data_IF_751085142195
#
_entry.id   IF_751085142195
#
_cell.length_a   1.000
_cell.length_b   1.000
_cell.length_c   1.000
_cell.angle_alpha   90.00
_cell.angle_beta   90.00
_cell.angle_gamma   90.00
#
_symmetry.space_group_name_H-M   'P 1'
#
loop_
_entity.id
_entity.type
_entity.pdbx_description
1 polymer ?
#
# COMPACT_ATOMS: atom_id res chain seq x y z
N UNK A 1 0.44 5.20 -11.91
CA UNK A 1 1.02 5.69 -10.30
C UNK A 1 0.63 7.14 -9.73
N UNK A 2 -0.48 6.76 -8.94
CA UNK A 2 -0.58 8.18 -8.40
C UNK A 2 0.70 8.76 -7.42
N UNK A 3 0.57 10.07 -7.38
CA UNK A 3 1.56 11.32 -5.97
C UNK A 3 1.33 11.97 -5.69
N UNK A 4 1.71 12.51 -4.79
CA UNK A 4 1.08 14.05 -4.15
C UNK A 4 1.97 14.71 -3.69
N UNK A 5 1.77 15.84 -2.88
CA UNK A 5 2.50 16.73 -1.99
C UNK A 5 2.39 16.19 -0.27
N UNK A 6 3.21 16.19 0.14
CA UNK A 6 3.03 14.67 1.23
C UNK A 6 2.29 15.35 2.47
N UNK A 7 1.90 16.30 1.94
CA UNK A 7 0.37 17.36 2.98
C UNK A 7 -1.15 16.14 2.54
N UNK A 8 -0.86 15.55 1.70
CA UNK A 8 -2.46 14.76 1.35
C UNK A 8 -2.47 13.19 1.97
N UNK A 9 -2.95 13.20 2.58
CA UNK A 9 -3.31 11.61 3.17
C UNK A 9 -3.58 9.95 1.94
N UNK A 10 -3.08 9.37 2.48
CA UNK A 10 -2.77 8.72 1.02
C UNK A 10 -3.88 7.83 0.77
N UNK A 11 -4.95 7.83 1.40
CA UNK A 11 -6.66 6.95 1.38
C UNK A 11 -7.17 8.49 0.48
N UNK A 12 -6.58 9.73 0.80
CA UNK A 12 -7.44 10.67 -0.16
C UNK A 12 -6.99 10.53 -1.66
N UNK A 13 -5.61 10.34 -1.61
CA UNK A 13 -4.83 10.01 -2.84
C UNK A 13 -5.54 8.83 -3.73
N UNK A 14 -5.85 7.30 -3.05
CA UNK A 14 -6.34 6.30 -3.56
C UNK A 14 -7.72 6.52 -4.37
N UNK A 15 -8.18 7.37 -3.45
CA UNK A 15 -9.62 7.87 -3.73
C UNK A 15 -9.56 8.68 -5.41
N UNK A 16 -8.78 9.93 -5.32
CA UNK A 16 -8.74 10.82 -6.18
C UNK A 16 -8.12 10.14 -7.74
N UNK A 17 -7.11 9.16 -7.40
CA UNK A 17 -6.83 8.23 -8.36
C UNK A 17 -7.49 7.97 -9.56
N UNK A 18 -8.82 7.78 -9.09
CA UNK A 18 -9.77 6.94 -9.21
C UNK A 18 -9.38 4.97 -10.08
N UNK A 19 -8.48 4.55 -9.49
CA UNK A 19 -7.54 3.48 -9.78
C UNK A 19 -8.84 2.09 -9.55
N UNK A 20 -9.53 1.84 -10.63
CA UNK A 20 -9.73 0.73 -10.60
C UNK A 20 -8.74 -0.67 -10.30
N UNK A 21 -9.47 -1.96 -9.43
CA UNK A 21 -8.94 -3.36 -9.14
C UNK A 21 -9.73 -4.03 -9.59
N UNK A 22 -9.73 -5.37 -10.03
CA UNK A 22 -10.62 -6.42 -10.41
C UNK A 22 -11.20 -6.68 -9.69
N UNK A 23 -12.82 -7.34 -9.30
CA UNK A 23 -13.26 -7.29 -8.09
C UNK A 23 -12.71 -8.90 -7.26
N UNK A 24 -11.92 -9.54 -8.39
CA UNK A 24 -11.60 -10.92 -7.64
C UNK A 24 -10.16 -10.29 -6.58
N UNK A 25 -9.61 -9.45 -7.23
CA UNK A 25 -7.98 -9.20 -6.71
C UNK A 25 -8.03 -8.39 -4.94
N UNK A 26 -7.54 -9.43 -4.12
CA UNK A 26 -7.73 -8.55 -2.88
C UNK A 26 -7.03 -7.81 -2.69
N UNK A 27 -7.08 -6.84 -2.18
CA UNK A 27 -6.49 -5.67 -1.92
C UNK A 27 -6.12 -5.61 -0.20
N UNK A 28 -4.57 -5.40 -0.04
CA UNK A 28 -4.69 -5.20 1.59
C UNK A 28 -4.12 -4.15 2.24
N UNK A 29 -4.66 -3.19 3.16
CA UNK A 29 -4.12 -1.64 2.96
C UNK A 29 -3.81 -1.82 4.82
N UNK A 30 -3.65 -0.71 5.26
CA UNK A 30 -3.08 -0.72 6.63
C UNK A 30 -4.23 -0.15 7.22
N UNK A 31 -4.50 0.31 9.31
CA UNK A 31 -5.43 0.63 9.60
C UNK A 31 -6.24 2.63 9.19
N UNK A 32 -4.87 2.94 8.16
CA UNK A 32 -5.74 4.36 7.55
C UNK A 32 -6.73 4.40 6.35
N UNK A 33 -6.61 3.28 5.74
CA UNK A 33 -7.60 2.94 4.26
C UNK A 33 -8.80 2.56 5.15
N UNK A 34 -9.56 3.44 6.85
CA UNK A 34 -10.97 2.86 6.94
C UNK A 34 -12.24 3.07 6.35
N UNK A 35 -12.79 2.03 5.34
CA UNK A 35 -13.89 2.76 4.54
C UNK A 35 -13.37 1.81 3.36
N UNK A 36 -11.98 1.78 3.15
CA UNK A 36 -11.84 0.77 1.78
C UNK A 36 -12.87 -0.19 1.35
N UNK A 37 -13.22 -1.01 2.16
CA UNK A 37 -14.77 -2.15 1.99
C UNK A 37 -15.58 -1.79 1.44
N UNK A 38 -15.58 -0.27 1.08
CA UNK A 38 -16.82 0.25 0.65
C UNK A 38 -16.82 0.56 -0.70
N UNK A 39 -15.62 0.99 -1.08
CA UNK A 39 -15.31 0.83 -2.40
C UNK A 39 -14.94 -0.54 -3.16
N UNK A 40 -14.27 -1.07 -2.42
CA UNK A 40 -13.62 -2.53 -2.75
C UNK A 40 -13.59 -3.34 -1.74
N UNK A 41 -14.92 -4.23 -1.94
CA UNK A 41 -15.44 -5.57 -1.06
C UNK A 41 -14.48 -6.56 -0.78
N UNK A 42 -13.62 -7.14 -1.80
CA UNK A 42 -12.35 -7.94 -1.54
C UNK A 42 -10.98 -7.05 -1.05
N UNK A 43 -11.62 -6.27 0.33
CA UNK A 43 -10.56 -6.20 0.85
C UNK A 43 -9.74 -6.31 2.52
N UNK A 44 -8.97 -6.48 2.64
CA UNK A 44 -8.31 -7.03 3.62
C UNK A 44 -7.54 -5.57 4.62
N UNK A 45 -8.09 -5.38 5.98
CA UNK A 45 -7.76 -4.10 6.76
C UNK A 45 -7.76 -4.51 8.46
N UNK A 46 -6.51 -4.33 8.82
CA UNK A 46 -6.98 -4.55 10.22
C UNK A 46 -7.72 -3.78 11.07
N UNK A 47 -8.68 -4.32 12.03
CA UNK A 47 -9.32 -3.91 12.97
C UNK A 47 -8.48 -2.60 13.93
N UNK A 48 -9.34 -1.47 13.55
CA UNK A 48 -8.41 -0.13 14.47
C UNK A 48 -9.34 -0.23 15.77
N UNK A 49 -8.27 -0.36 17.03
CA UNK A 49 -8.26 0.14 18.39
C UNK A 49 -9.07 1.35 18.48
N UNK A 50 -10.48 1.45 19.12
CA UNK A 50 -11.36 2.56 19.58
C UNK A 50 -10.83 2.67 21.22
N UNK A 51 -11.41 3.99 21.69
CA UNK A 51 -11.17 4.01 23.65
C UNK A 51 -12.56 3.67 23.74
N UNK A 52 -13.49 3.39 22.85
CA UNK A 52 -15.03 3.06 23.54
C UNK A 52 -15.37 1.24 23.15
N UNK A 53 -14.03 1.16 22.49
CA UNK A 53 -14.17 -0.79 21.51
C UNK A 53 -12.95 -1.06 21.98
N UNK A 54 -12.66 -1.68 23.03
CA UNK A 54 -10.81 -2.54 23.04
C UNK A 54 -11.03 -4.11 22.03
N UNK A 55 -10.07 -4.27 21.17
CA UNK A 55 -9.97 -5.64 20.47
C UNK A 55 -10.27 -6.73 21.07
N UNK A 56 -11.04 -7.68 20.39
CA UNK A 56 -11.44 -9.01 21.33
C UNK A 56 -10.03 -10.08 20.99
N UNK A 57 -10.28 -10.75 21.56
CA UNK A 57 -9.04 -11.76 21.62
C UNK A 57 -8.98 -12.23 19.97
N UNK A 58 -9.66 -12.41 19.22
CA UNK A 58 -10.35 -12.97 17.96
C UNK A 58 -10.03 -11.67 16.78
N UNK A 59 -10.29 -10.63 17.40
CA UNK A 59 -10.29 -9.68 16.53
C UNK A 59 -8.43 -9.08 16.87
N UNK A 60 -7.57 -9.50 18.06
CA UNK A 60 -6.36 -9.81 17.91
C UNK A 60 -5.58 -10.63 16.99
N UNK A 61 -6.37 -11.70 16.86
CA UNK A 61 -5.46 -12.97 16.04
C UNK A 61 -5.83 -12.93 14.84
N UNK A 62 -7.20 -12.21 14.62
CA UNK A 62 -7.12 -11.67 12.92
C UNK A 62 -6.17 -10.56 12.34
N UNK A 63 -5.98 -9.89 12.82
CA UNK A 63 -5.05 -8.51 12.64
C UNK A 63 -3.39 -9.33 12.56
N UNK A 64 -3.12 -10.43 13.34
CA UNK A 64 -1.61 -11.01 13.62
C UNK A 64 -1.33 -11.41 12.08
N UNK A 65 -2.84 -12.54 11.67
CA UNK A 65 -2.87 -13.09 10.13
C UNK A 65 -2.44 -11.82 9.22
N UNK A 66 -3.30 -10.68 9.44
CA UNK A 66 -3.37 -10.06 8.31
C UNK A 66 -1.40 -9.53 8.36
N UNK A 67 -0.88 -9.04 9.36
CA UNK A 67 -0.07 -8.75 9.75
C UNK A 67 1.56 -9.55 9.21
N UNK A 68 0.93 -10.65 9.19
CA UNK A 68 1.88 -11.80 8.43
C UNK A 68 1.92 -11.88 7.24
N UNK A 69 0.56 -11.38 6.40
CA UNK A 69 0.60 -11.58 5.01
C UNK A 69 0.83 -10.28 4.67
N UNK A 70 1.17 -9.25 5.24
CA UNK A 70 1.80 -8.16 4.98
C UNK A 70 3.55 -7.77 5.11
N UNK A 71 4.29 -8.69 5.64
CA UNK A 71 5.28 -8.76 5.87
C UNK A 71 6.16 -9.07 4.27
N UNK A 72 5.12 -9.86 3.81
CA UNK A 72 5.97 -9.99 2.12
C UNK A 72 5.64 -8.74 1.46
N UNK A 73 4.57 -8.41 1.41
CA UNK A 73 4.14 -6.64 0.52
C UNK A 73 5.68 -5.82 1.51
N UNK A 74 5.76 -5.95 2.75
CA UNK A 74 7.03 -4.94 3.19
C UNK A 74 8.19 -5.45 2.57
N UNK A 75 8.81 -6.51 2.78
CA UNK A 75 9.66 -7.39 1.82
C UNK A 75 9.95 -6.38 0.29
N UNK A 76 8.98 -6.52 -0.55
CA UNK A 76 9.12 -6.16 -1.67
C UNK A 76 9.05 -5.14 -1.77
N UNK A 77 8.29 -3.98 -0.98
CA UNK A 77 8.80 -2.32 -1.09
C UNK A 77 9.95 -2.23 -0.44
N UNK A 78 10.66 -2.94 0.49
CA UNK A 78 11.97 -2.44 1.09
C UNK A 78 12.94 -2.75 -0.45
N UNK A 79 12.77 -3.70 -0.96
CA UNK A 79 13.35 -3.83 -2.16
C UNK A 79 13.44 -3.04 -3.56
N UNK A 80 12.75 -2.74 -3.64
CA UNK A 80 12.20 -1.87 -4.64
C UNK A 80 13.01 -0.21 -3.80
N UNK A 81 13.14 -0.20 -2.42
CA UNK A 81 13.61 1.08 -1.85
C UNK A 81 15.01 1.23 -2.08
N UNK A 82 15.55 0.07 -2.49
CA UNK A 82 17.12 -0.23 -2.44
C UNK A 82 18.10 0.79 -3.74
N UNK A 83 17.19 0.82 -4.60
CA UNK A 83 17.15 2.06 -5.60
C UNK A 83 17.49 3.80 -4.76
N UNK A 84 18.43 4.08 -4.56
CA UNK A 84 18.45 5.93 -3.95
C UNK A 84 17.28 6.50 -4.82
N UNK A 85 17.25 6.60 -5.98
CA UNK A 85 16.62 7.31 -6.69
C UNK A 85 15.26 7.47 -6.32
N UNK A 86 14.93 6.39 -5.66
CA UNK A 86 12.75 5.81 -5.20
C UNK A 86 13.31 6.52 -3.92
N UNK A 87 13.91 6.41 -3.08
CA UNK A 87 14.42 6.52 -1.75
C UNK A 87 14.27 7.79 -0.94
N UNK A 88 15.73 8.13 -1.48
CA UNK A 88 16.15 10.16 -1.51
C UNK A 88 15.34 11.04 -1.71
N UNK A 89 15.43 11.71 -0.94
CA UNK A 89 14.47 13.12 -1.44
C UNK A 89 15.26 13.49 -2.93
N UNK A 90 14.23 13.51 -3.51
CA UNK A 90 13.87 13.56 -5.41
C UNK A 90 14.78 15.23 -5.64
N UNK A 91 15.14 15.20 -6.33
CA UNK A 91 16.15 16.47 -6.93
C UNK A 91 15.39 16.85 -7.75
N UNK A 92 15.30 15.79 -8.75
CA UNK A 92 14.77 16.11 -10.06
C UNK A 92 13.23 16.38 -10.44
N UNK A 93 13.20 16.63 -11.66
CA UNK A 93 11.75 17.04 -11.87
C UNK A 93 10.73 15.59 -11.36
N UNK A 94 9.83 16.03 -11.07
CA UNK A 94 8.54 15.38 -10.54
C UNK A 94 8.03 14.69 -12.01
N UNK A 95 7.63 15.01 -12.80
CA UNK A 95 7.06 14.66 -14.10
C UNK A 95 7.30 13.25 -14.58
N UNK A 96 9.01 12.68 -14.26
CA UNK A 96 9.57 11.74 -14.57
C UNK A 96 9.99 10.09 -13.40
N UNK A 97 9.21 10.66 -12.06
CA UNK A 97 9.17 10.26 -11.39
C UNK A 97 8.22 8.68 -11.41
N UNK A 98 7.03 9.00 -11.90
CA UNK A 98 6.51 7.70 -12.68
C UNK A 98 6.94 6.91 -13.21
N UNK A 99 7.80 7.43 -14.48
CA UNK A 99 8.39 6.35 -15.46
C UNK A 99 9.14 5.88 -14.69
N UNK A 100 10.24 5.99 -14.02
CA UNK A 100 11.11 5.48 -13.34
C UNK A 100 11.08 4.45 -12.35
N UNK A 101 9.54 4.76 -11.75
CA UNK A 101 9.31 4.05 -10.60
C UNK A 101 8.95 3.03 -10.81
N UNK A 102 7.77 3.03 -12.16
CA UNK A 102 7.62 1.70 -12.76
C UNK A 102 8.22 1.11 -14.01
N UNK A 103 9.39 1.67 -14.64
CA UNK A 103 10.65 0.59 -14.70
C UNK A 103 11.53 0.03 -13.71
N UNK A 104 11.80 0.72 -12.31
CA UNK A 104 12.11 -0.03 -11.66
C UNK A 104 11.77 -1.41 -11.36
N UNK A 105 10.07 -0.70 -10.66
CA UNK A 105 9.46 -2.24 -10.18
C UNK A 105 9.06 -3.17 -11.46
N UNK A 106 9.36 -3.24 -13.11
CA UNK A 106 9.22 -4.21 -13.73
C UNK A 106 10.32 -4.30 -13.76
N UNK A 107 11.80 -4.06 -13.16
CA UNK A 107 13.34 -4.99 -13.26
C UNK A 107 12.95 -5.86 -12.09
N UNK A 108 12.67 -5.02 -11.06
CA UNK A 108 12.39 -6.03 -9.87
C UNK A 108 11.25 -7.11 -9.26
N UNK A 109 10.15 -7.26 -10.75
CA UNK A 109 9.37 -8.02 -10.94
C UNK A 109 10.08 -9.25 -11.40
N UNK A 110 10.60 -8.79 -12.99
CA UNK A 110 10.99 -9.37 -13.87
C UNK A 110 12.02 -10.79 -13.09
N UNK A 111 13.24 -10.21 -12.36
CA UNK A 111 14.35 -10.42 -11.41
C UNK A 111 13.89 -11.60 -10.48
N UNK A 112 12.44 -11.52 -9.99
CA UNK A 112 11.76 -12.55 -8.48
C UNK A 112 11.04 -13.38 -9.41
N UNK A 113 10.60 -13.32 -11.16
CA UNK A 113 10.37 -14.22 -12.18
C UNK A 113 10.99 -15.45 -12.22
N UNK A 114 12.98 -14.37 -12.42
CA UNK A 114 13.26 -15.47 -12.79
C UNK A 114 13.77 -16.23 -11.94
#
# INVERSE_FOLDING_TARGET
MAFSNGKKHDFQLFKDSRFHVKAETELEADTGYQGLAQIHANSLLPKKRSKNHPLTKQERKDNREISRKRILVEHAIRFVKRFRILSERYRNRRKRFALRFSLIAGICNFDRLA
#
